data_IF_864070906324
#
_entry.id   IF_864070906324
#
_cell.length_a   1.000
_cell.length_b   1.000
_cell.length_c   1.000
_cell.angle_alpha   90.00
_cell.angle_beta   90.00
_cell.angle_gamma   90.00
#
_symmetry.space_group_name_H-M   'P 1'
#
loop_
_entity.id
_entity.type
_entity.pdbx_description
1 polymer ?
#
# COMPACT_ATOMS: atom_id res chain seq x y z
N UNK A 1 -2.87 -0.58 5.85
CA UNK A 1 -1.85 -1.49 5.25
C UNK A 1 -1.73 -0.08 3.98
N UNK A 2 -2.49 0.81 3.57
CA UNK A 2 -1.60 1.96 2.99
C UNK A 2 -0.31 2.59 3.67
N UNK A 3 -0.52 3.12 5.29
CA UNK A 3 0.73 3.87 5.79
C UNK A 3 2.04 2.73 6.34
N UNK A 4 1.61 1.15 6.34
CA UNK A 4 2.90 0.35 6.63
C UNK A 4 3.46 -0.02 4.83
N UNK A 5 2.61 0.14 3.75
CA UNK A 5 3.49 0.46 2.66
C UNK A 5 4.07 1.27 2.46
N UNK A 6 3.68 2.58 3.09
CA UNK A 6 4.66 4.13 2.51
C UNK A 6 5.64 3.57 3.76
N UNK A 7 5.56 3.16 4.96
CA UNK A 7 6.84 3.71 5.88
C UNK A 7 7.55 1.95 5.72
N UNK A 8 7.52 0.88 4.68
CA UNK A 8 8.53 0.58 4.92
C UNK A 8 9.45 0.93 3.06
N UNK A 9 8.67 1.33 2.27
CA UNK A 9 9.57 2.02 1.52
C UNK A 9 10.43 3.09 1.83
N UNK A 10 9.68 4.23 2.75
CA UNK A 10 11.06 5.23 3.07
C UNK A 10 11.90 4.69 4.02
N UNK A 11 11.32 3.94 4.99
CA UNK A 11 12.32 3.60 5.77
C UNK A 11 13.57 2.20 4.86
N UNK A 12 13.27 1.91 3.78
CA UNK A 12 14.17 0.84 2.47
C UNK A 12 15.36 2.59 1.96
N UNK A 13 14.77 3.33 1.45
CA UNK A 13 15.05 4.30 1.04
C UNK A 13 15.76 5.44 2.47
N UNK A 14 15.50 5.25 3.10
CA UNK A 14 16.86 6.18 4.56
C UNK A 14 18.15 5.26 4.95
N UNK A 15 18.10 3.72 4.83
CA UNK A 15 18.22 2.64 5.07
C UNK A 15 19.34 1.78 4.97
N UNK A 16 18.64 1.28 3.38
CA UNK A 16 19.14 0.64 2.59
C UNK A 16 19.15 -0.54 3.02
N UNK A 17 18.39 -0.85 3.75
CA UNK A 17 18.22 -1.92 4.52
C UNK A 17 17.09 -3.24 4.14
N UNK A 18 17.95 -4.14 3.24
CA UNK A 18 16.87 -5.05 2.58
C UNK A 18 15.97 -5.99 3.29
N UNK A 19 15.64 -5.99 4.65
CA UNK A 19 14.87 -6.28 5.45
C UNK A 19 12.85 -5.24 5.05
N UNK A 20 13.57 -4.09 4.78
CA UNK A 20 12.63 -3.00 4.70
C UNK A 20 12.20 -3.76 2.93
N UNK A 21 12.37 -3.89 2.47
CA UNK A 21 12.46 -4.26 1.00
C UNK A 21 11.67 -5.73 0.97
N UNK A 22 12.15 -6.36 1.36
CA UNK A 22 11.42 -7.65 1.86
C UNK A 22 10.07 -7.52 2.40
N UNK A 23 10.04 -6.35 3.70
CA UNK A 23 8.81 -6.44 4.31
C UNK A 23 7.45 -6.05 3.01
N UNK A 24 8.27 -4.54 1.99
CA UNK A 24 7.21 -3.81 0.85
C UNK A 24 6.90 -5.36 0.23
N UNK A 25 7.61 -5.87 -0.02
CA UNK A 25 6.88 -7.12 -1.04
C UNK A 25 5.90 -7.75 -0.53
N UNK A 26 6.11 -8.29 0.43
CA UNK A 26 5.32 -9.29 1.40
C UNK A 26 4.05 -8.31 1.59
N UNK A 27 3.97 -6.67 2.09
CA UNK A 27 2.54 -6.14 2.02
C UNK A 27 2.12 -6.04 0.78
N UNK A 28 2.84 -5.35 -0.33
CA UNK A 28 1.96 -5.35 -1.62
C UNK A 28 1.27 -6.59 -2.20
N UNK A 29 2.10 -7.60 -2.23
CA UNK A 29 1.71 -8.87 -2.36
C UNK A 29 0.29 -9.13 -1.61
N UNK A 30 -0.14 -8.98 -0.67
CA UNK A 30 -1.50 -9.10 0.32
C UNK A 30 -2.19 -7.43 0.27
N UNK A 31 -1.41 -6.38 -0.15
CA UNK A 31 -2.65 -5.72 -0.59
C UNK A 31 -3.51 -6.08 -2.37
N UNK A 32 -2.09 -6.32 -3.01
CA UNK A 32 -3.37 -6.64 -4.37
C UNK A 32 -3.88 -8.35 -4.45
N UNK A 33 -3.62 -8.60 -3.47
CA UNK A 33 -4.79 -10.30 -3.40
C UNK A 33 -5.72 -10.03 -2.59
N UNK A 34 -6.08 -9.06 -1.46
CA UNK A 34 -6.94 -8.86 -0.61
C UNK A 34 -7.92 -7.63 -0.45
N UNK A 35 -6.95 -6.32 -0.65
CA UNK A 35 -7.62 -5.23 -1.00
C UNK A 35 -7.55 -4.21 -2.05
N UNK A 36 -7.27 -4.72 -3.37
CA UNK A 36 -7.72 -4.20 -4.55
C UNK A 36 -8.94 -5.16 -5.11
N UNK A 37 -9.98 -4.44 -5.78
CA UNK A 37 -10.98 -4.77 -6.38
C UNK A 37 -10.61 -4.47 -7.94
N UNK A 38 -10.19 -5.02 -8.93
CA UNK A 38 -9.86 -5.60 -9.90
C UNK A 38 -11.28 -5.85 -10.49
N UNK A 39 -12.42 -6.40 -9.98
CA UNK A 39 -13.23 -6.73 -10.92
C UNK A 39 -14.37 -5.52 -10.79
N UNK A 40 -14.18 -4.52 -9.84
CA UNK A 40 -15.70 -3.64 -9.74
C UNK A 40 -15.00 -1.87 -9.64
N UNK A 41 -13.97 -1.74 -10.69
CA UNK A 41 -13.36 -0.69 -11.06
C UNK A 41 -12.54 -0.04 -10.19
N UNK A 42 -11.89 -0.95 -9.42
CA UNK A 42 -10.60 -0.29 -8.64
C UNK A 42 -11.02 0.34 -7.15
N UNK A 43 -10.05 0.91 -6.47
CA UNK A 43 -9.94 1.12 -4.97
C UNK A 43 -9.60 -0.28 -4.31
N UNK A 44 -9.38 0.40 -3.17
CA UNK A 44 -9.25 -0.74 -2.18
C UNK A 44 -10.55 -0.90 -1.57
N UNK A 45 -10.35 -1.97 -0.87
CA UNK A 45 -11.44 -2.52 0.49
C UNK A 45 -11.40 -1.85 1.63
N UNK A 46 -12.19 -0.99 2.13
CA UNK A 46 -11.55 -0.44 3.49
C UNK A 46 -11.45 -1.37 4.36
N UNK A 47 -12.23 -2.27 4.46
CA UNK A 47 -12.35 -3.25 5.88
C UNK A 47 -12.44 -4.56 5.73
N UNK A 48 -11.54 -5.61 6.21
CA UNK A 48 -11.74 -6.82 6.38
C UNK A 48 -11.44 -7.27 7.35
N UNK A 49 -11.96 -8.85 7.68
CA UNK A 49 -12.08 -9.83 8.77
C UNK A 49 -10.91 -10.31 9.16
N UNK A 50 -10.61 -10.49 9.92
CA UNK A 50 -9.15 -11.50 10.67
C UNK A 50 -8.86 -12.24 9.74
N UNK A 51 -9.67 -13.38 9.32
CA UNK A 51 -9.80 -14.11 7.90
C UNK A 51 -9.25 -13.81 6.48
N UNK A 52 -9.31 -12.56 6.77
CA UNK A 52 -9.07 -11.52 5.58
C UNK A 52 -10.22 -11.59 4.11
N UNK A 53 -11.30 -12.34 4.76
CA UNK A 53 -12.04 -11.70 4.31
C UNK A 53 -13.00 -10.59 4.17
N UNK A 54 -13.49 -10.05 2.78
CA UNK A 54 -14.07 -8.88 2.84
C UNK A 54 -15.27 -8.30 3.80
N UNK A 55 -15.33 -7.35 4.38
CA UNK A 55 -16.22 -7.29 5.96
C UNK A 55 -17.42 -6.45 4.80
N UNK A 56 -16.63 -5.33 4.44
CA UNK A 56 -17.66 -4.43 3.49
C UNK A 56 -16.95 -4.40 2.28
N UNK A 57 -17.85 -4.12 1.37
CA UNK A 57 -17.35 -4.00 -0.08
C UNK A 57 -17.57 -2.01 -0.62
N UNK A 58 -17.93 -1.55 0.63
CA UNK A 58 -17.94 -0.23 0.72
C UNK A 58 -16.99 0.63 0.24
N UNK A 59 -16.42 1.21 -0.76
CA UNK A 59 -15.29 2.03 -1.40
C UNK A 59 -15.13 3.83 -0.64
N UNK A 60 -16.21 3.97 -0.34
CA UNK A 60 -15.98 4.90 0.87
C UNK A 60 -17.25 5.35 1.50
N UNK A 61 -17.16 6.03 2.84
CA UNK A 61 -17.98 6.58 3.59
C UNK A 61 -17.30 7.28 4.71
N UNK A 62 -17.97 7.44 5.98
CA UNK A 62 -17.41 8.44 6.77
C UNK A 62 -16.42 8.30 7.17
N UNK A 63 -14.96 7.61 7.52
CA UNK A 63 -13.69 7.19 7.12
C UNK A 63 -12.96 6.93 6.57
N UNK A 64 -13.71 6.33 5.34
CA UNK A 64 -13.10 5.99 3.71
C UNK A 64 -13.38 7.13 3.05
N UNK A 65 -12.36 7.90 2.36
CA UNK A 65 -11.96 8.48 1.43
C UNK A 65 -11.08 9.14 0.49
N UNK A 66 -10.77 9.96 -0.47
CA UNK A 66 -9.63 9.81 -1.06
C UNK A 66 -8.33 10.60 -0.29
N UNK A 67 -7.84 9.36 0.38
CA UNK A 67 -6.88 10.36 1.19
C UNK A 67 -5.80 9.55 1.40
N UNK A 68 -5.80 8.02 2.51
CA UNK A 68 -5.05 7.03 3.21
C UNK A 68 -4.21 6.87 1.40
N UNK A 69 -5.20 5.70 1.34
CA UNK A 69 -4.13 5.26 -0.26
C UNK A 69 -4.12 6.24 -1.18
N UNK A 70 -4.56 7.05 -2.02
CA UNK A 70 -3.61 7.66 -2.78
C UNK A 70 -2.75 8.99 -2.46
N UNK A 71 -2.37 9.17 -1.31
CA UNK A 71 -1.33 9.91 -0.70
C UNK A 71 0.06 8.39 -0.57
N UNK A 72 -0.41 7.55 0.17
CA UNK A 72 0.35 6.64 0.13
C UNK A 72 1.01 5.99 -0.50
N UNK A 73 0.21 5.85 -1.95
CA UNK A 73 0.86 5.35 -3.36
C UNK A 73 1.40 6.61 -4.24
N UNK A 74 1.12 7.52 -3.81
CA UNK A 74 2.00 8.82 -4.59
C UNK A 74 3.39 8.83 -3.48
N UNK A 75 3.30 9.05 -2.42
CA UNK A 75 4.28 8.99 -1.57
C UNK A 75 5.57 7.88 -2.21
N UNK A 76 4.79 6.35 -1.89
CA UNK A 76 5.63 4.90 -1.74
C UNK A 76 6.03 5.43 -3.53
N UNK A 77 5.24 5.50 -4.65
CA UNK A 77 5.96 5.86 -5.77
C UNK A 77 7.13 6.93 -6.26
N UNK A 78 6.79 8.16 -5.49
CA UNK A 78 8.15 8.81 -5.45
C UNK A 78 8.81 8.52 -4.61
N UNK A 79 9.14 7.96 -3.35
CA UNK A 79 10.51 7.55 -2.84
C UNK A 79 11.18 6.56 -3.60
N UNK A 80 10.43 5.49 -4.27
CA UNK A 80 10.75 4.51 -5.15
C UNK A 80 11.51 5.14 -6.33
N UNK A 81 11.37 6.51 -6.89
CA UNK A 81 12.18 6.80 -8.50
C UNK A 81 13.06 7.61 -7.76
N UNK A 82 13.32 7.61 -6.40
CA UNK A 82 14.55 8.24 -6.23
C UNK A 82 15.45 7.28 -5.57
N UNK A 83 15.09 6.09 -5.39
CA UNK A 83 16.12 5.08 -4.60
C UNK A 83 16.30 4.88 -6.02
N UNK A 84 15.48 4.58 -7.22
CA UNK A 84 15.95 4.00 -8.34
C UNK A 84 16.98 5.23 -9.22
N UNK A 85 17.04 6.04 -9.02
CA UNK A 85 17.90 7.01 -9.67
C UNK A 85 18.68 7.83 -8.71
N UNK A 86 18.91 6.89 -7.73
CA UNK A 86 19.92 7.29 -6.90
C UNK A 86 21.18 5.81 -7.00
N UNK A 87 20.52 4.75 -7.45
CA UNK A 87 21.49 3.94 -8.23
C UNK A 87 21.83 4.23 -9.47
N UNK A 88 21.60 4.52 -10.20
CA UNK A 88 22.29 5.59 -11.93
C UNK A 88 23.52 5.88 -11.78
#
# INVERSE_FOLDING_TARGET
MSEALYATVLAYEHTNDAAFYNWLVKLWDCIEDKFIDEVNGGDWYGYLRKDCTIFSQLKGGNYKGCFHVPRALIYSISAADRIINAAQ
#
